data_IF_011305087622
#
_entry.id   IF_011305087622
#
_cell.length_a   1.000
_cell.length_b   1.000
_cell.length_c   1.000
_cell.angle_alpha   90.00
_cell.angle_beta   90.00
_cell.angle_gamma   90.00
#
_symmetry.space_group_name_H-M   'P 1'
#
loop_
_entity.id
_entity.type
_entity.pdbx_description
1 polymer ?
#
# COMPACT_ATOMS: atom_id res chain seq x y z
N UNK A 1 -24.13 -12.34 -26.05
CA UNK A 1 -23.79 -11.98 -25.09
C UNK A 1 -23.27 -10.85 -24.32
N UNK A 2 -23.45 -9.28 -23.68
CA UNK A 2 -23.12 -8.14 -24.05
C UNK A 2 -21.63 -8.36 -22.73
N UNK A 3 -21.08 -8.02 -23.41
CA UNK A 3 -19.36 -8.45 -22.23
C UNK A 3 -19.09 -8.11 -21.04
N UNK A 4 -19.94 -6.94 -20.69
CA UNK A 4 -20.98 -6.28 -19.31
C UNK A 4 -21.37 -7.44 -18.68
N UNK A 5 -22.14 -8.52 -19.15
CA UNK A 5 -22.62 -9.72 -18.45
C UNK A 5 -21.90 -10.58 -18.10
N UNK A 6 -20.63 -11.09 -18.06
CA UNK A 6 -19.71 -12.45 -18.54
C UNK A 6 -19.44 -12.56 -16.92
N UNK A 7 -19.19 -13.95 -17.08
CA UNK A 7 -19.52 -14.99 -15.59
C UNK A 7 -18.13 -14.58 -14.87
N UNK A 8 -18.05 -14.56 -13.56
CA UNK A 8 -16.84 -15.04 -12.89
C UNK A 8 -16.46 -15.88 -12.91
N UNK A 9 -15.24 -16.38 -13.63
CA UNK A 9 -14.35 -17.65 -14.18
C UNK A 9 -13.06 -17.62 -13.79
N UNK A 10 -12.69 -16.80 -12.13
CA UNK A 10 -11.07 -17.50 -12.08
C UNK A 10 -11.06 -15.92 -11.30
N UNK A 11 -9.91 -16.09 -10.29
CA UNK A 11 -9.37 -15.32 -9.54
C UNK A 11 -7.68 -14.94 -9.24
N UNK A 12 -7.30 -14.04 -9.62
CA UNK A 12 -5.92 -13.89 -9.57
C UNK A 12 -5.41 -12.22 -8.35
N UNK A 13 -4.08 -12.29 -8.52
CA UNK A 13 -3.37 -11.33 -8.06
C UNK A 13 -4.06 -10.45 -6.87
N UNK A 14 -4.03 -11.61 -6.21
CA UNK A 14 -4.14 -10.86 -4.37
C UNK A 14 -3.25 -9.96 -3.78
N UNK A 15 -3.68 -9.04 -3.72
CA UNK A 15 -2.38 -7.65 -3.09
C UNK A 15 -2.84 -7.54 -1.60
N UNK A 16 -1.91 -7.36 -0.82
CA UNK A 16 -2.64 -6.22 0.66
C UNK A 16 -1.27 -5.23 0.84
N UNK A 17 -1.72 -4.64 1.63
CA UNK A 17 -1.03 -3.00 2.26
C UNK A 17 -1.59 -3.12 3.65
N UNK A 18 -0.71 -2.70 4.90
CA UNK A 18 -0.87 -2.30 5.95
C UNK A 18 -1.39 -1.20 6.15
N UNK A 19 -2.51 -0.83 6.62
CA UNK A 19 -3.09 0.38 7.01
C UNK A 19 -1.79 0.96 8.02
N UNK A 20 -1.37 1.99 8.12
CA UNK A 20 -0.17 2.57 8.92
C UNK A 20 -1.31 3.82 9.68
N UNK A 21 -2.00 4.74 8.63
CA UNK A 21 -2.83 5.59 9.58
C UNK A 21 -4.28 5.49 9.35
N UNK A 22 -5.65 5.43 9.61
CA UNK A 22 -6.65 5.49 9.23
C UNK A 22 -7.80 6.58 10.21
N UNK A 23 -7.43 7.77 10.12
CA UNK A 23 -7.91 8.50 10.82
C UNK A 23 -9.33 9.81 9.91
N UNK A 24 -9.73 10.26 11.26
CA UNK A 24 -10.73 11.18 10.00
C UNK A 24 -9.69 12.48 8.90
N UNK A 25 -8.73 12.16 9.51
CA UNK A 25 -8.00 13.53 9.05
C UNK A 25 -6.71 12.69 7.57
N UNK A 26 -6.02 11.44 7.90
CA UNK A 26 -5.67 10.91 7.05
C UNK A 26 -5.81 9.33 6.81
N UNK A 27 -5.45 8.66 5.24
CA UNK A 27 -5.21 7.50 5.41
C UNK A 27 -4.31 7.03 4.81
N UNK A 28 -3.48 6.36 5.45
CA UNK A 28 -1.84 6.01 5.01
C UNK A 28 -2.05 4.23 5.07
N UNK A 29 -1.19 3.93 3.98
CA UNK A 29 -1.24 2.46 3.97
C UNK A 29 0.52 2.00 3.52
N UNK A 30 0.74 0.90 3.62
CA UNK A 30 2.21 0.63 2.84
C UNK A 30 2.11 0.46 1.02
N UNK A 31 3.06 -0.06 0.81
CA UNK A 31 3.33 -0.24 -0.41
C UNK A 31 2.66 -1.76 -0.87
N UNK A 32 1.58 -1.64 -1.69
CA UNK A 32 0.91 -2.67 -1.76
C UNK A 32 2.15 -4.46 -2.33
N UNK A 33 1.79 -5.47 -1.32
CA UNK A 33 2.50 -6.53 -1.81
C UNK A 33 1.71 -7.76 -1.83
N UNK A 34 2.43 -8.56 -3.15
CA UNK A 34 1.96 -9.54 -3.80
C UNK A 34 1.78 -10.80 -2.03
N UNK A 35 0.18 -11.15 -2.03
CA UNK A 35 0.37 -11.71 -1.22
C UNK A 35 0.17 -13.51 -0.94
N UNK A 36 -0.15 -14.21 -1.52
CA UNK A 36 -0.39 -15.42 -2.42
C UNK A 36 -0.77 -16.15 -3.35
N UNK A 37 -0.71 -17.07 -4.20
CA UNK A 37 -1.41 -17.70 -5.28
C UNK A 37 -2.88 -18.29 -4.63
N UNK A 38 -3.64 -17.60 -5.17
CA UNK A 38 -5.13 -17.52 -4.61
C UNK A 38 -6.08 -18.79 -6.05
N UNK A 39 -6.73 -19.31 -5.23
CA UNK A 39 -7.73 -20.43 -6.05
C UNK A 39 -9.18 -20.54 -6.42
N UNK A 40 -9.58 -19.47 -4.56
CA UNK A 40 -10.91 -19.06 -4.50
C UNK A 40 -11.00 -17.89 -3.76
N UNK A 41 -12.54 -16.56 -3.66
CA UNK A 41 -12.98 -15.84 -2.88
C UNK A 41 -14.12 -16.19 -3.23
N UNK A 42 -14.45 -16.45 -1.39
CA UNK A 42 -15.86 -16.30 -1.38
C UNK A 42 -16.29 -15.05 -0.44
N UNK A 43 -17.06 -13.91 -1.17
CA UNK A 43 -17.45 -12.68 -0.23
C UNK A 43 -18.87 -12.77 0.42
N UNK A 44 -18.69 -12.57 2.13
CA UNK A 44 -20.78 -12.72 2.20
C UNK A 44 -20.33 -10.93 2.94
N UNK A 45 -21.56 -10.22 2.56
CA UNK A 45 -21.83 -9.58 3.90
C UNK A 45 -22.89 -9.13 4.68
N UNK A 46 -22.83 -8.73 5.51
CA UNK A 46 -23.85 -8.66 6.60
C UNK A 46 -24.93 -7.54 6.48
N UNK A 47 -26.30 -7.98 6.68
CA UNK A 47 -27.15 -7.33 6.28
C UNK A 47 -28.06 -7.35 7.28
N UNK A 48 -28.72 -6.21 7.92
CA UNK A 48 -29.56 -6.38 8.80
C UNK A 48 -30.68 -5.26 7.99
N UNK A 49 -31.74 -6.09 8.81
CA UNK A 49 -33.10 -5.27 8.27
C UNK A 49 -34.10 -5.07 9.55
N UNK A 50 -34.46 -3.94 10.02
CA UNK A 50 -35.08 -3.61 11.16
C UNK A 50 -36.56 -2.82 10.63
N UNK A 51 -37.62 -3.70 10.59
CA UNK A 51 -38.89 -3.50 10.14
C UNK A 51 -39.73 -2.71 11.48
N UNK A 52 -39.86 -1.64 11.58
CA UNK A 52 -41.08 -0.96 12.03
C UNK A 52 -42.49 -1.10 11.91
N UNK A 53 -43.26 -1.06 13.16
CA UNK A 53 -44.16 -1.31 13.02
C UNK A 53 -45.10 -0.10 13.55
N UNK A 54 -46.55 0.40 12.53
CA UNK A 54 -47.65 1.08 13.16
C UNK A 54 -49.03 0.75 13.43
N UNK A 55 -49.48 0.56 14.13
CA UNK A 55 -51.19 -0.40 14.09
C UNK A 55 -50.77 -1.51 13.79
N UNK A 56 -50.09 -2.23 14.66
CA UNK A 56 -49.64 -3.26 14.20
C UNK A 56 -48.85 -4.10 13.02
N UNK A 57 -49.14 -3.08 11.90
CA UNK A 57 -48.61 -3.16 10.28
C UNK A 57 -47.19 -2.70 10.19
N UNK A 58 -46.31 -3.56 9.03
CA UNK A 58 -45.07 -2.84 8.91
C UNK A 58 -45.33 -1.82 8.17
N UNK A 59 -44.38 -0.64 8.93
CA UNK A 59 -44.77 0.77 8.29
C UNK A 59 -43.30 0.89 7.39
N UNK A 60 -42.08 1.00 7.80
CA UNK A 60 -40.46 1.36 7.43
C UNK A 60 -39.46 -0.27 7.53
N UNK A 61 -39.21 -0.35 6.35
CA UNK A 61 -37.80 -0.99 6.96
C UNK A 61 -36.66 -0.37 6.40
N UNK A 62 -35.59 -0.26 7.74
CA UNK A 62 -34.20 0.30 7.50
C UNK A 62 -33.53 -0.78 7.69
N UNK A 63 -32.64 -0.95 6.32
CA UNK A 63 -31.34 -1.78 5.92
C UNK A 63 -29.72 -1.15 6.11
N UNK A 64 -29.08 -2.05 7.10
CA UNK A 64 -27.49 -1.58 7.28
C UNK A 64 -26.82 -2.77 6.90
N UNK A 65 -25.58 -2.01 6.05
CA UNK A 65 -24.77 -3.08 5.74
C UNK A 65 -23.50 -2.90 7.01
N UNK A 66 -23.41 -4.24 7.63
CA UNK A 66 -22.42 -4.75 8.68
C UNK A 66 -20.88 -4.80 7.81
N UNK A 67 -20.09 -5.97 8.37
CA UNK A 67 -19.28 -6.24 8.12
C UNK A 67 -18.96 -6.96 6.99
N UNK A 68 -17.77 -7.23 5.52
CA UNK A 68 -18.20 -8.14 4.93
C UNK A 68 -16.95 -9.57 4.97
N UNK A 69 -17.36 -10.34 4.99
CA UNK A 69 -16.43 -11.26 5.61
C UNK A 69 -16.43 -12.23 4.12
N UNK A 70 -14.75 -12.38 4.16
CA UNK A 70 -13.98 -12.95 2.67
C UNK A 70 -13.35 -13.87 3.47
N UNK A 71 -13.88 -15.75 2.52
CA UNK A 71 -13.52 -16.77 2.90
C UNK A 71 -11.83 -16.83 1.67
N UNK A 72 -10.57 -16.82 1.82
CA UNK A 72 -9.90 -16.75 0.71
C UNK A 72 -9.11 -18.32 0.78
N UNK A 73 -8.80 -18.56 -0.63
CA UNK A 73 -8.34 -19.82 -0.48
C UNK A 73 -7.07 -19.80 -1.33
N UNK A 74 -5.80 -19.87 -0.75
CA UNK A 74 -4.77 -20.08 -1.02
C UNK A 74 -3.84 -21.12 -1.36
N UNK A 75 -3.04 -21.43 -2.04
CA UNK A 75 -1.65 -22.48 -2.51
C UNK A 75 -0.94 -22.92 -1.35
N UNK A 76 -0.90 -22.03 -0.24
CA UNK A 76 -0.31 -21.39 0.70
C UNK A 76 0.25 -20.30 0.83
N UNK A 77 0.31 -20.04 2.16
CA UNK A 77 1.37 -18.81 2.62
C UNK A 77 2.12 -18.86 3.05
N UNK A 78 2.95 -18.48 3.02
CA UNK A 78 4.72 -18.23 3.77
C UNK A 78 4.60 -17.67 5.63
N UNK A 79 5.53 -17.90 5.88
CA UNK A 79 5.42 -18.30 7.54
C UNK A 79 5.65 -16.68 8.04
N UNK A 80 6.51 -16.05 6.75
CA UNK A 80 6.37 -14.26 7.55
C UNK A 80 5.31 -13.76 7.11
N UNK A 81 4.44 -13.81 6.39
CA UNK A 81 3.08 -13.55 5.77
C UNK A 81 2.58 -13.51 6.95
N UNK A 82 2.36 -15.09 7.23
CA UNK A 82 1.40 -15.51 8.24
C UNK A 82 1.31 -14.79 9.09
N UNK A 83 2.63 -14.27 10.15
CA UNK A 83 3.27 -14.13 11.04
C UNK A 83 2.49 -12.45 11.07
N UNK A 84 2.83 -11.71 9.78
CA UNK A 84 2.98 -10.37 9.49
C UNK A 84 1.46 -9.91 9.48
N UNK A 85 0.72 -10.82 8.64
CA UNK A 85 -0.86 -10.29 8.39
C UNK A 85 -1.89 -11.31 9.74
N UNK A 86 -1.50 -12.12 10.45
CA UNK A 86 -2.21 -12.59 11.77
C UNK A 86 -1.29 -11.44 13.46
N UNK A 87 -0.60 -11.00 13.33
CA UNK A 87 -0.38 -10.44 14.35
C UNK A 87 0.29 -11.18 14.94
N UNK A 88 1.42 -12.24 14.53
CA UNK A 88 2.47 -13.10 15.15
C UNK A 88 3.76 -13.05 15.34
N UNK A 89 4.91 -13.16 16.35
CA UNK A 89 5.70 -12.97 16.54
C UNK A 89 6.61 -13.98 15.27
N UNK A 90 7.19 -13.03 14.11
CA UNK A 90 8.17 -13.97 13.52
C UNK A 90 9.97 -13.45 13.95
N UNK A 91 10.65 -14.74 14.01
CA UNK A 91 12.31 -14.10 14.43
C UNK A 91 12.29 -14.54 13.24
N UNK A 92 13.08 -13.05 12.36
CA UNK A 92 13.87 -13.42 11.06
C UNK A 92 15.29 -14.07 11.27
N UNK A 93 15.37 -14.00 12.36
CA UNK A 93 17.00 -14.81 12.50
C UNK A 93 17.11 -16.54 12.60
N UNK A 94 16.06 -16.72 12.69
CA UNK A 94 15.36 -18.14 12.65
C UNK A 94 14.83 -18.47 12.18
N UNK A 95 13.84 -17.72 10.69
CA UNK A 95 12.49 -18.34 9.83
C UNK A 95 11.26 -18.86 11.04
N UNK A 96 11.62 -18.41 12.37
CA UNK A 96 10.10 -18.97 13.13
C UNK A 96 8.86 -18.45 12.99
N UNK A 97 7.56 -18.45 13.34
CA UNK A 97 7.05 -17.68 13.65
C UNK A 97 6.83 -18.36 15.51
N UNK A 98 6.46 -17.23 16.28
CA UNK A 98 6.06 -17.69 17.87
C UNK A 98 4.56 -17.06 18.23
N UNK A 99 3.90 -18.59 18.27
CA UNK A 99 2.14 -18.47 18.38
C UNK A 99 2.09 -18.01 19.91
N UNK A 100 1.89 -17.15 20.64
CA UNK A 100 1.58 -16.69 21.96
C UNK A 100 0.01 -17.15 22.04
N UNK A 101 -0.51 -17.39 21.28
CA UNK A 101 -2.58 -17.53 21.51
C UNK A 101 -3.34 -15.57 21.64
N UNK A 102 -2.46 -14.98 21.62
CA UNK A 102 -2.95 -13.69 21.50
C UNK A 102 -2.47 -13.02 20.28
N UNK A 103 -3.20 -13.08 19.07
CA UNK A 103 -3.07 -12.58 18.16
C UNK A 103 -3.71 -10.86 18.15
N UNK A 104 -2.75 -10.04 17.25
CA UNK A 104 -3.18 -8.71 17.23
C UNK A 104 -2.97 -8.37 15.52
N UNK A 105 -3.99 -8.58 14.90
CA UNK A 105 -3.59 -8.71 13.26
C UNK A 105 -3.71 -6.93 12.98
N UNK A 106 -3.02 -6.39 12.23
CA UNK A 106 -2.79 -5.38 11.70
C UNK A 106 -4.21 -5.20 10.98
N UNK A 107 -4.45 -3.38 10.93
CA UNK A 107 -5.76 -3.42 9.89
C UNK A 107 -4.79 -3.23 7.99
N UNK A 108 -5.54 -3.84 7.43
CA UNK A 108 -5.16 -4.05 5.77
C UNK A 108 -6.28 -3.77 5.10
N UNK A 109 -5.23 -2.95 4.09
CA UNK A 109 -6.24 -2.74 2.55
C UNK A 109 -5.93 -4.12 1.87
N UNK A 110 -7.23 -4.55 1.07
CA UNK A 110 -6.89 -6.28 0.59
C UNK A 110 -7.73 -5.61 -0.74
N UNK A 111 -6.33 -6.24 -2.46
CA UNK A 111 -6.79 -5.76 -3.52
C UNK A 111 -6.80 -7.35 -4.34
N UNK A 112 -8.09 -7.18 -5.56
CA UNK A 112 -7.81 -8.58 -5.75
C UNK A 112 -8.57 -8.54 -7.36
N UNK A 113 -8.46 -9.08 -8.24
CA UNK A 113 -9.55 -9.42 -9.35
C UNK A 113 -10.18 -10.80 -9.63
N UNK A 114 -11.42 -10.70 -10.28
CA UNK A 114 -12.11 -11.50 -10.54
C UNK A 114 -11.89 -11.32 -12.74
N UNK A 115 -12.01 -12.80 -13.14
CA UNK A 115 -12.00 -12.96 -14.42
C UNK A 115 -13.47 -12.48 -14.43
N UNK A 116 -14.24 -12.09 -15.69
CA UNK A 116 -15.16 -11.92 -15.99
C UNK A 116 -15.67 -12.26 -17.78
N UNK A 117 -15.67 -13.28 -17.59
CA UNK A 117 -15.54 -13.98 -19.65
C UNK A 117 -14.18 -13.88 -19.59
N UNK A 118 -13.74 -14.26 -21.11
CA UNK A 118 -12.66 -15.23 -21.49
C UNK A 118 -11.24 -13.69 -20.73
N UNK A 119 -11.95 -12.67 -21.34
CA UNK A 119 -11.07 -11.30 -21.31
C UNK A 119 -11.04 -10.03 -20.48
N UNK A 120 -12.35 -10.01 -19.89
CA UNK A 120 -12.38 -8.62 -18.81
C UNK A 120 -12.25 -8.88 -17.72
N UNK A 121 -12.06 -8.37 -16.49
CA UNK A 121 -11.98 -8.18 -15.11
C UNK A 121 -12.88 -7.43 -14.44
N UNK A 122 -13.32 -8.05 -13.38
CA UNK A 122 -13.24 -6.97 -12.04
C UNK A 122 -12.79 -6.77 -11.10
N UNK A 123 -12.22 -5.33 -10.38
CA UNK A 123 -11.24 -5.34 -9.85
C UNK A 123 -12.14 -4.73 -8.44
N UNK A 124 -11.51 -5.32 -7.37
CA UNK A 124 -11.73 -4.86 -6.39
C UNK A 124 -10.34 -4.37 -5.15
N UNK A 125 -10.84 -3.86 -4.13
CA UNK A 125 -10.49 -2.90 -3.45
C UNK A 125 -11.02 -2.98 -1.87
N UNK A 126 -10.81 -3.41 -0.92
CA UNK A 126 -11.58 -3.02 0.16
C UNK A 126 -10.36 -2.37 1.49
N UNK A 127 -11.16 -1.22 1.33
CA UNK A 127 -9.96 -0.21 2.16
C UNK A 127 -9.92 -0.68 3.87
N UNK A 128 -10.13 -1.41 4.44
CA UNK A 128 -10.37 -1.69 5.52
C UNK A 128 -10.29 -3.26 6.20
N UNK A 129 -9.71 -3.75 6.83
CA UNK A 129 -9.82 -5.39 7.32
C UNK A 129 -8.99 -6.05 7.64
N UNK A 130 -9.17 -7.18 8.52
CA UNK A 130 -8.03 -8.19 9.33
C UNK A 130 -8.01 -9.17 8.78
N UNK A 131 -7.27 -9.71 9.10
CA UNK A 131 -7.06 -11.56 8.53
C UNK A 131 -6.97 -12.21 9.73
N UNK A 132 -7.83 -13.62 9.99
CA UNK A 132 -8.38 -13.90 10.45
C UNK A 132 -8.10 -15.83 10.45
N UNK A 133 -8.10 -16.65 11.36
CA UNK A 133 -8.07 -17.94 10.52
C UNK A 133 -6.67 -18.85 10.55
N UNK A 134 -6.81 -19.54 9.22
CA UNK A 134 -5.53 -20.01 8.63
C UNK A 134 -5.34 -21.64 8.91
N UNK A 135 -6.42 -22.15 8.11
CA UNK A 135 -6.51 -23.38 7.80
C UNK A 135 -5.90 -24.51 7.59
N UNK A 136 -4.69 -25.16 7.80
CA UNK A 136 -3.85 -26.26 7.52
C UNK A 136 -4.50 -27.41 7.67
N UNK A 137 -4.23 -28.34 6.49
CA UNK A 137 -4.88 -29.60 6.35
C UNK A 137 -4.03 -30.64 5.47
N UNK A 138 -3.16 -31.71 5.78
CA UNK A 138 -2.35 -32.32 4.79
C UNK A 138 -2.87 -33.89 5.15
N UNK A 139 -2.51 -34.66 4.43
CA UNK A 139 -2.92 -35.96 4.73
C UNK A 139 -1.63 -36.82 3.80
N UNK A 140 -1.20 -38.24 4.68
CA UNK A 140 -0.29 -39.11 3.30
C UNK A 140 -0.34 -39.00 2.12
N UNK A 141 0.58 -38.83 1.48
CA UNK A 141 0.70 -39.24 -0.03
C UNK A 141 0.16 -40.54 -0.78
N UNK A 142 -1.22 -40.60 -1.47
CA UNK A 142 -1.47 -41.78 -2.28
C UNK A 142 -1.12 -41.60 -3.52
N UNK A 143 -1.42 -42.20 -4.71
CA UNK A 143 -1.25 -42.39 -5.84
C UNK A 143 -1.81 -41.35 -6.80
N UNK A 144 -2.95 -40.93 -6.09
CA UNK A 144 -3.59 -39.43 -6.11
C UNK A 144 -2.71 -38.21 -5.72
N UNK A 145 -3.15 -37.09 -5.96
CA UNK A 145 -2.24 -36.12 -5.21
C UNK A 145 -3.65 -35.30 -4.94
N UNK A 146 -4.20 -35.24 -3.56
CA UNK A 146 -4.96 -34.59 -3.06
C UNK A 146 -4.33 -33.37 -2.89
N UNK A 147 -4.48 -32.14 -3.21
CA UNK A 147 -4.10 -31.08 -3.10
C UNK A 147 -4.96 -30.10 -2.45
N UNK A 148 -4.32 -29.68 -1.00
CA UNK A 148 -4.80 -28.96 0.32
C UNK A 148 -4.31 -27.95 0.26
N UNK A 149 -5.42 -26.91 0.46
CA UNK A 149 -5.16 -25.46 0.04
C UNK A 149 -4.83 -24.92 1.64
N UNK A 150 -4.74 -23.27 2.06
CA UNK A 150 -4.53 -22.57 3.09
C UNK A 150 -5.75 -21.56 2.49
N UNK A 151 -7.10 -21.97 3.73
CA UNK A 151 -7.62 -20.88 3.98
C UNK A 151 -7.82 -20.44 5.07
N UNK A 152 -7.87 -18.72 4.59
CA UNK A 152 -8.00 -17.52 5.55
C UNK A 152 -9.40 -16.58 5.38
N UNK A 153 -9.80 -16.17 6.70
CA UNK A 153 -10.78 -14.79 6.47
C UNK A 153 -10.43 -13.83 6.50
N UNK A 154 -10.86 -13.20 5.94
CA UNK A 154 -10.63 -11.44 5.78
C UNK A 154 -12.29 -10.72 5.99
N UNK A 155 -12.11 -10.17 7.22
CA UNK A 155 -13.01 -9.43 7.81
C UNK A 155 -12.85 -7.92 7.23
N UNK A 156 -13.74 -7.54 6.36
CA UNK A 156 -13.89 -6.29 6.30
C UNK A 156 -14.72 -5.27 6.57
N UNK A 157 -14.37 -4.36 7.01
CA UNK A 157 -15.23 -2.94 7.78
C UNK A 157 -14.75 -1.72 6.88
N UNK A 158 -15.72 -0.80 7.25
CA UNK A 158 -15.48 0.69 6.40
C UNK A 158 -14.52 1.36 7.25
N UNK A 159 -13.66 2.62 6.70
CA UNK A 159 -12.82 3.24 7.23
C UNK A 159 -13.05 4.34 8.27
N UNK A 160 -12.47 4.41 8.69
CA UNK A 160 -12.91 5.87 9.92
C UNK A 160 -12.45 7.41 9.10
N UNK A 161 -11.50 7.14 7.72
CA UNK A 161 -11.32 8.47 7.21
C UNK A 161 -13.04 8.63 6.55
N UNK A 162 -12.95 9.50 5.73
CA UNK A 162 -13.82 10.15 4.94
C UNK A 162 -13.72 11.07 3.44
N UNK A 163 -14.07 10.15 2.64
CA UNK A 163 -13.86 10.84 1.32
C UNK A 163 -14.96 11.51 1.26
N UNK A 164 -15.15 12.67 -0.21
CA UNK A 164 -16.26 13.50 -0.68
C UNK A 164 -16.73 12.75 -2.06
N UNK A 165 -18.06 12.29 -1.84
CA UNK A 165 -18.34 11.15 -2.49
C UNK A 165 -20.42 11.75 -2.54
N UNK A 166 -19.69 12.63 -4.24
CA UNK A 166 -21.09 13.80 -4.55
C UNK A 166 -21.30 14.70 -3.77
N UNK A 167 -20.29 15.36 -3.15
CA UNK A 167 -20.36 16.25 -2.04
C UNK A 167 -21.02 16.10 -0.35
N UNK A 168 -20.66 14.21 -0.13
CA UNK A 168 -21.39 14.19 1.08
C UNK A 168 -20.05 13.46 1.35
N UNK A 169 -19.55 13.40 3.11
CA UNK A 169 -18.28 12.76 3.84
C UNK A 169 -18.95 11.23 4.36
N UNK A 170 -18.23 10.38 3.35
CA UNK A 170 -18.31 9.38 3.76
C UNK A 170 -17.38 8.46 3.75
N UNK A 171 -17.55 7.42 4.78
CA UNK A 171 -16.50 6.05 4.85
C UNK A 171 -16.55 5.01 3.98
N UNK A 172 -15.97 4.27 3.31
CA UNK A 172 -15.70 3.41 2.90
C UNK A 172 -15.06 1.87 2.87
N UNK A 173 -16.19 0.87 2.67
CA UNK A 173 -15.52 -0.46 2.36
C UNK A 173 -14.95 -1.16 1.53
N UNK A 174 -15.13 -0.39 0.56
CA UNK A 174 -14.75 -1.13 -0.94
C UNK A 174 -15.16 -0.47 -1.99
N UNK A 175 -13.93 -0.19 -3.26
CA UNK A 175 -13.94 0.20 -4.54
C UNK A 175 -14.00 -0.79 -5.54
N UNK A 176 -14.84 -1.07 -6.23
CA UNK A 176 -14.75 -2.02 -7.63
C UNK A 176 -15.08 -1.04 -8.98
N UNK A 177 -14.09 -2.13 -9.72
CA UNK A 177 -14.22 -1.64 -11.40
C UNK A 177 -14.15 -2.22 -12.39
N UNK A 178 -15.16 -2.37 -13.54
CA UNK A 178 -15.15 -3.55 -14.24
C UNK A 178 -14.53 -2.62 -15.56
N UNK A 179 -13.58 -4.15 -16.36
CA UNK A 179 -13.14 -3.48 -17.84
C UNK A 179 -13.52 -2.92 -18.83
N UNK A 180 -14.92 -3.74 -18.61
CA UNK A 180 -16.12 -3.54 -19.51
C UNK A 180 -16.66 -2.15 -19.52
N UNK A 181 -16.48 -0.95 -18.27
CA UNK A 181 -16.79 0.04 -18.38
C UNK A 181 -15.72 0.85 -18.93
N UNK A 182 -16.65 2.13 -19.80
CA UNK A 182 -14.82 2.53 -20.76
C UNK A 182 -14.43 3.57 -19.97
N UNK A 183 -15.24 4.33 -19.13
CA UNK A 183 -14.82 5.26 -18.06
C UNK A 183 -14.03 4.70 -17.05
N UNK A 184 -13.83 3.46 -17.04
CA UNK A 184 -12.59 2.42 -16.16
C UNK A 184 -11.37 2.32 -16.93
N UNK A 185 -10.38 3.86 -16.23
CA UNK A 185 -9.09 3.52 -16.48
C UNK A 185 -7.98 3.28 -16.02
N UNK A 186 -6.70 2.57 -16.03
CA UNK A 186 -5.92 2.52 -15.17
C UNK A 186 -5.66 0.57 -14.62
N UNK A 187 -6.50 -0.11 -14.87
CA UNK A 187 -6.58 -1.40 -14.52
C UNK A 187 -5.08 -2.09 -14.53
N UNK A 188 -4.69 -1.74 -15.13
CA UNK A 188 -3.07 -2.33 -15.86
C UNK A 188 -1.92 -1.23 -14.52
N UNK A 189 -2.31 -0.66 -13.54
CA UNK A 189 -1.85 -0.33 -12.43
C UNK A 189 -2.56 -0.09 -11.22
N UNK A 190 -3.64 -0.78 -11.14
CA UNK A 190 -4.45 -0.77 -10.19
C UNK A 190 -3.40 -1.43 -8.99
N UNK A 191 -2.73 -2.56 -8.94
CA UNK A 191 -2.01 -3.28 -7.94
C UNK A 191 -0.54 -2.62 -6.89
N UNK A 192 -0.37 -1.35 -7.83
CA UNK A 192 1.11 -0.67 -8.04
C UNK A 192 0.81 -0.24 -6.27
N UNK A 193 -0.49 0.75 -5.97
CA UNK A 193 -1.25 1.17 -5.14
C UNK A 193 -2.37 0.71 -4.35
N UNK A 194 -2.53 1.30 -2.92
CA UNK A 194 -4.01 0.98 -2.41
C UNK A 194 -4.89 1.91 -3.22
N UNK A 195 -6.06 1.86 -3.81
CA UNK A 195 -6.91 2.34 -4.24
C UNK A 195 -7.97 3.26 -3.67
N UNK A 196 -8.21 4.45 -3.49
CA UNK A 196 -9.00 5.47 -3.26
C UNK A 196 -9.90 6.29 -3.60
N UNK A 197 -10.94 7.28 -3.84
CA UNK A 197 -11.09 7.91 -4.18
C UNK A 197 -9.88 8.80 -4.95
N UNK A 198 -9.35 9.12 -4.13
CA UNK A 198 -7.87 10.44 -4.56
C UNK A 198 -7.08 9.69 -5.87
N UNK A 199 -7.02 8.49 -6.01
CA UNK A 199 -6.37 7.94 -6.32
C UNK A 199 -6.42 7.03 -7.78
N UNK A 200 -7.96 7.40 -7.82
CA UNK A 200 -8.20 6.91 -9.48
C UNK A 200 -7.39 6.92 -10.41
N UNK A 201 -6.52 7.98 -10.80
CA UNK A 201 -5.26 8.12 -11.31
C UNK A 201 -3.99 7.56 -10.64
N UNK A 202 -2.41 6.89 -11.83
CA UNK A 202 -2.03 5.97 -10.71
C UNK A 202 -0.76 7.28 -10.56
N UNK A 203 -0.02 7.18 -10.02
CA UNK A 203 0.71 8.34 -9.34
C UNK A 203 2.05 8.67 -10.23
N UNK A 204 2.31 9.91 -10.04
CA UNK A 204 3.30 10.67 -11.36
C UNK A 204 4.81 9.56 -11.02
N UNK A 205 5.00 9.27 -11.56
CA UNK A 205 6.36 8.50 -11.31
C UNK A 205 7.55 9.13 -10.55
N UNK A 206 7.68 8.62 -9.25
CA UNK A 206 8.89 9.42 -8.37
C UNK A 206 9.95 9.61 -9.20
N UNK A 207 10.26 10.94 -9.32
CA UNK A 207 11.72 11.13 -10.12
C UNK A 207 12.45 12.60 -8.96
N UNK A 208 13.53 12.89 -8.94
CA UNK A 208 14.18 13.69 -8.24
C UNK A 208 14.32 14.87 -9.86
N UNK A 209 13.68 15.50 -9.12
CA UNK A 209 12.90 17.20 -10.00
C UNK A 209 14.19 18.17 -10.62
N UNK A 210 14.91 18.27 -9.22
CA UNK A 210 16.14 18.72 -9.14
C UNK A 210 17.00 18.73 -8.16
N UNK A 211 18.12 19.41 -8.48
CA UNK A 211 18.75 19.98 -7.04
C UNK A 211 19.44 21.67 -7.19
N UNK A 212 19.82 21.86 -5.84
CA UNK A 212 20.82 22.95 -5.85
C UNK A 212 21.96 23.08 -4.79
N UNK A 213 23.09 22.62 -4.74
CA UNK A 213 23.42 22.69 -6.26
C UNK A 213 22.83 21.71 -7.36
N UNK A 214 23.23 22.40 -8.43
CA UNK A 214 22.98 21.50 -9.66
C UNK A 214 23.99 20.35 -9.50
N UNK A 215 23.92 19.11 -10.18
CA UNK A 215 24.94 18.09 -10.31
C UNK A 215 25.95 18.55 -11.00
N UNK A 216 27.11 18.28 -10.76
CA UNK A 216 28.95 18.91 -11.46
C UNK A 216 28.68 20.33 -11.31
N UNK A 217 27.86 21.29 -10.16
CA UNK A 217 28.13 22.76 -10.29
C UNK A 217 29.29 23.21 -9.33
N UNK A 218 30.45 23.95 -9.72
CA UNK A 218 31.33 24.94 -9.44
C UNK A 218 31.46 25.56 -8.79
N UNK A 219 32.35 26.85 -8.07
CA UNK A 219 32.07 27.71 -7.33
C UNK A 219 30.96 28.15 -6.41
N UNK A 220 30.53 26.55 -5.59
CA UNK A 220 29.64 26.87 -4.52
C UNK A 220 29.80 27.08 -3.00
N UNK A 221 29.78 28.25 -2.85
CA UNK A 221 29.75 28.85 -1.38
C UNK A 221 29.32 27.97 0.20
N UNK A 222 30.72 28.06 0.34
CA UNK A 222 30.82 26.71 1.83
C UNK A 222 29.69 26.84 2.82
N UNK A 223 28.84 27.81 2.83
CA UNK A 223 27.81 27.78 3.60
C UNK A 223 26.36 27.97 3.35
N UNK A 224 26.66 27.41 1.83
CA UNK A 224 25.45 26.98 0.52
C UNK A 224 25.14 25.71 1.94
N UNK A 225 23.56 25.72 1.83
CA UNK A 225 22.50 24.64 2.34
C UNK A 225 22.39 24.19 0.56
N UNK A 226 21.84 22.67 1.02
CA UNK A 226 21.57 21.84 -0.28
C UNK A 226 20.34 21.30 -0.40
N UNK A 227 19.66 21.64 -1.56
CA UNK A 227 17.91 21.44 -1.84
C UNK A 227 17.58 20.76 -2.68
N UNK A 228 17.02 19.31 -2.55
CA UNK A 228 16.36 18.54 -3.50
C UNK A 228 14.89 18.59 -3.52
N UNK A 229 14.30 18.86 -4.65
CA UNK A 229 12.92 18.41 -5.26
C UNK A 229 12.51 17.52 -6.09
N UNK A 230 11.47 16.36 -5.45
CA UNK A 230 10.60 15.55 -5.88
C UNK A 230 9.41 15.98 -5.95
N UNK A 231 9.36 14.84 -7.15
CA UNK A 231 7.79 15.03 -7.92
C UNK A 231 6.65 14.82 -6.70
N UNK A 232 7.24 13.76 -6.41
CA UNK A 232 6.29 13.10 -5.12
C UNK A 232 6.60 13.58 -3.76
N UNK A 233 5.45 13.63 -3.02
CA UNK A 233 5.99 13.61 -1.12
C UNK A 233 6.98 12.33 -0.76
N UNK A 234 7.33 12.52 0.01
CA UNK A 234 8.91 11.46 0.35
C UNK A 234 8.38 11.08 1.54
N UNK A 235 8.11 9.47 1.80
CA UNK A 235 7.94 9.21 3.42
C UNK A 235 8.66 8.38 3.96
N UNK A 236 9.82 7.83 2.67
CA UNK A 236 11.30 7.67 3.71
C UNK A 236 13.01 7.90 2.66
N UNK A 237 13.85 8.31 3.15
CA UNK A 237 14.77 8.27 2.64
C UNK A 237 16.13 8.19 3.61
N UNK A 238 17.16 7.68 2.98
CA UNK A 238 18.94 7.53 3.03
C UNK A 238 19.48 8.70 2.37
N UNK A 239 19.29 9.52 2.52
CA UNK A 239 20.04 10.84 1.97
C UNK A 239 21.28 11.28 2.43
N UNK A 240 22.43 11.41 2.00
CA UNK A 240 23.57 11.79 3.08
C UNK A 240 24.42 12.48 2.24
N UNK A 241 25.09 13.73 2.84
CA UNK A 241 26.26 14.73 2.29
C UNK A 241 27.81 13.75 2.85
N UNK A 242 28.67 13.47 1.84
CA UNK A 242 29.58 13.16 1.98
C UNK A 242 31.08 13.93 0.94
N UNK A 243 31.88 14.03 2.40
CA UNK A 243 33.04 14.31 1.56
C UNK A 243 34.25 13.08 0.83
N UNK A 244 34.06 13.84 -0.50
CA UNK A 244 34.59 12.87 -2.00
C UNK A 244 36.23 12.31 -1.20
N UNK A 245 36.66 13.39 -0.60
CA UNK A 245 38.50 13.53 0.10
C UNK A 245 38.73 12.13 0.68
N UNK A 246 38.12 12.24 1.42
CA UNK A 246 38.16 11.02 2.63
C UNK A 246 36.50 10.18 2.51
N UNK A 247 35.48 9.89 2.08
CA UNK A 247 34.84 9.13 1.63
C UNK A 247 33.48 9.22 3.30
N UNK A 248 33.94 10.44 4.35
CA UNK A 248 33.24 10.38 5.35
C UNK A 248 32.00 10.58 5.31
N UNK A 249 30.88 10.71 5.78
CA UNK A 249 29.58 11.70 6.42
C UNK A 249 29.62 13.09 6.47
N UNK A 250 29.56 14.32 5.76
CA UNK A 250 29.21 15.37 5.94
C UNK A 250 27.77 15.29 7.32
N UNK A 251 27.62 15.53 8.55
CA UNK A 251 26.76 16.34 9.54
C UNK A 251 25.85 17.43 8.81
N UNK A 252 24.94 16.89 8.52
CA UNK A 252 23.92 17.67 8.13
C UNK A 252 22.46 17.40 8.29
N UNK A 253 21.89 19.10 8.52
CA UNK A 253 20.39 18.41 9.40
C UNK A 253 19.37 18.69 7.86
N UNK A 254 18.30 17.70 7.92
CA UNK A 254 17.38 17.77 7.04
C UNK A 254 16.11 18.59 7.81
N UNK A 255 15.59 19.18 6.75
CA UNK A 255 14.70 19.72 7.30
C UNK A 255 12.95 19.67 5.93
N UNK A 256 12.62 18.73 5.98
CA UNK A 256 11.21 18.82 5.32
C UNK A 256 10.27 19.83 5.19
N UNK A 257 9.82 20.58 4.07
CA UNK A 257 8.57 21.29 3.65
C UNK A 257 7.10 20.53 3.82
N UNK A 258 6.29 21.86 3.91
CA UNK A 258 4.94 21.20 4.42
C UNK A 258 4.86 20.68 3.35
N UNK A 259 5.10 20.41 2.11
CA UNK A 259 4.73 19.65 1.15
C UNK A 259 5.30 18.03 1.34
N UNK A 260 6.27 17.90 1.97
CA UNK A 260 7.23 17.22 2.01
C UNK A 260 7.84 16.59 0.58
N UNK A 261 7.62 17.35 -0.41
CA UNK A 261 8.48 16.58 -1.49
C UNK A 261 9.60 17.93 -1.73
N UNK A 262 10.53 18.77 -0.70
CA UNK A 262 11.65 19.57 -0.62
C UNK A 262 12.19 19.42 0.26
N UNK A 263 13.55 18.42 0.34
CA UNK A 263 14.37 18.26 1.22
C UNK A 263 15.19 19.56 1.27
N UNK A 264 15.56 19.97 2.05
CA UNK A 264 17.06 21.00 2.65
C UNK A 264 17.65 20.40 3.63
N UNK A 265 19.00 19.97 2.89
CA UNK A 265 20.53 19.50 4.06
C UNK A 265 21.13 21.02 4.24
N UNK A 266 21.41 21.29 5.59
CA UNK A 266 21.63 22.51 5.96
C UNK A 266 23.17 22.04 6.79
N UNK A 267 24.69 21.68 6.30
CA UNK A 267 25.52 21.07 7.09
C UNK A 267 25.69 22.19 7.74
N UNK A 268 26.41 21.15 9.42
CA UNK A 268 26.42 21.78 10.87
C UNK A 268 27.39 22.57 10.79
N UNK A 269 28.58 22.42 10.08
CA UNK A 269 29.64 23.79 9.75
C UNK A 269 29.96 24.36 8.60
N UNK A 270 30.51 25.64 7.95
CA UNK A 270 30.89 26.02 6.77
C UNK A 270 31.40 24.76 6.14
N UNK A 271 31.09 24.21 4.83
CA UNK A 271 31.99 23.09 4.01
C UNK A 271 33.39 24.03 4.25
N UNK A 272 34.65 22.80 3.41
CA UNK A 272 35.96 23.18 3.18
C UNK A 272 35.89 23.93 1.86
N UNK A 273 36.80 24.79 1.45
CA UNK A 273 36.88 25.56 0.12
C UNK A 273 37.42 24.74 -0.95
N UNK A 274 37.25 24.78 -2.02
CA UNK A 274 37.77 23.96 -3.02
C UNK A 274 37.75 22.40 -3.29
N UNK A 275 36.83 21.94 -2.43
CA UNK A 275 36.42 20.67 -2.15
C UNK A 275 35.01 19.96 -2.74
N UNK A 276 35.46 18.52 -3.41
CA UNK A 276 34.44 17.99 -3.72
C UNK A 276 33.20 17.27 -2.93
N UNK A 277 31.79 17.31 -2.75
CA UNK A 277 31.06 17.28 -1.97
C UNK A 277 29.76 15.74 -3.04
N UNK A 278 29.33 14.95 -2.28
CA UNK A 278 28.57 14.01 -3.09
C UNK A 278 27.07 14.06 -1.94
N UNK A 279 26.30 14.32 -2.81
CA UNK A 279 24.60 14.08 -2.05
C UNK A 279 24.20 12.70 -2.73
N UNK A 280 25.03 11.48 -1.92
CA UNK A 280 24.01 9.97 -2.09
C UNK A 280 22.79 10.12 -1.85
N UNK A 281 22.08 10.28 -3.17
CA UNK A 281 20.59 10.33 -2.98
C UNK A 281 20.09 8.52 -2.92
N UNK A 282 19.75 8.13 -1.86
CA UNK A 282 19.65 6.51 -1.79
C UNK A 282 18.28 6.27 -0.89
N UNK A 283 17.33 5.20 -1.47
CA UNK A 283 16.51 4.99 -0.04
C UNK A 283 15.47 5.66 -0.11
N UNK A 284 14.95 6.48 -0.97
CA UNK A 284 14.07 7.45 -1.06
C UNK A 284 12.77 6.97 -1.94
N UNK A 285 11.92 6.59 -0.75
CA UNK A 285 10.26 5.84 -1.23
C UNK A 285 9.43 6.94 -1.18
N UNK A 286 7.96 7.24 -1.59
CA UNK A 286 7.48 8.00 -1.66
C UNK A 286 6.29 7.65 -1.08
N UNK A 287 4.97 8.36 -0.60
CA UNK A 287 3.77 8.02 0.32
C UNK A 287 2.85 6.63 -0.61
N UNK A 288 3.36 6.84 -2.14
CA UNK A 288 2.57 5.41 -2.57
C UNK A 288 3.57 4.60 -3.04
N UNK A 289 4.98 4.34 -2.24
CA UNK A 289 5.76 3.13 -2.56
C UNK A 289 6.75 3.20 -3.52
N UNK A 290 6.06 4.32 -4.56
CA UNK A 290 7.60 3.80 -5.22
C UNK A 290 8.98 4.58 -4.91
N UNK A 291 10.10 3.34 -5.46
CA UNK A 291 11.34 3.53 -4.85
C UNK A 291 11.86 4.22 -6.58
N UNK A 292 12.87 5.22 -5.40
CA UNK A 292 13.88 6.20 -6.94
C UNK A 292 15.21 5.48 -6.73
N UNK A 293 15.30 5.16 -7.71
CA UNK A 293 16.78 4.58 -8.21
C UNK A 293 18.00 5.54 -7.83
N UNK A 294 18.76 5.00 -6.88
CA UNK A 294 20.12 5.48 -6.05
C UNK A 294 20.81 6.35 -7.13
N UNK A 295 21.14 7.26 -6.37
CA UNK A 295 22.19 8.59 -7.42
C UNK A 295 23.27 9.27 -6.61
N UNK A 296 24.01 9.84 -7.27
CA UNK A 296 24.90 10.65 -6.57
C UNK A 296 24.76 11.69 -6.95
N UNK A 297 24.64 13.67 -6.60
CA UNK A 297 24.97 14.77 -6.85
C UNK A 297 25.98 14.88 -6.22
N UNK A 298 26.78 15.46 -7.39
CA UNK A 298 28.49 15.99 -7.16
C UNK A 298 27.95 17.81 -7.25
N UNK A 299 29.09 18.35 -6.01
CA UNK A 299 29.90 19.58 -6.60
C UNK A 299 30.93 20.23 -5.66
N UNK A 300 31.08 21.56 -6.59
CA UNK A 300 32.79 21.79 -5.70
C UNK A 300 32.48 23.07 -4.75
N UNK A 301 32.70 23.39 -3.88
CA UNK A 301 32.89 24.53 -3.04
C UNK A 301 33.87 25.64 -3.39
N UNK A 302 33.94 26.90 -3.26
CA UNK A 302 34.75 27.70 -3.69
C UNK A 302 34.01 29.36 -2.56
#
# INVERSE_FOLDING_TARGET
MDRQYGEFVGVDKVYTAIITEDSEASYVTESNEYFAPTAEISAESEIENTPTYYDNVPGFNYVSEGVTTLTITFSGVPADKYAKYLGKHYDAATGRVYDTGEPVPPDVALAFRFNKGPADYRYYQYLKGNFSGGTEEASSKTNSVDIRTYQMTYTAVATTHKWSINGEEKPLKRILADTTDLAFVGGSAWFSQVQTPDTATPPTALTLSSSLPADEATGVNVSSSITLTFSNKIAKDTIVLIDSTDGEPVPAAKTWDVTGKILTLTPASNLEEGTKYIVLVSGVVDVFGQALTASGITFTTA
#
